data_IF_743132956870
#
_entry.id   IF_743132956870
#
_cell.length_a   1.000
_cell.length_b   1.000
_cell.length_c   1.000
_cell.angle_alpha   90.00
_cell.angle_beta   90.00
_cell.angle_gamma   90.00
#
_symmetry.space_group_name_H-M   'P 1'
#
loop_
_entity.id
_entity.type
_entity.pdbx_description
1 polymer ?
#
# COMPACT_ATOMS: atom_id res chain seq x y z
N UNK A 1 63.62 -50.32 2.56
CA UNK A 1 62.60 -49.17 3.34
C UNK A 1 61.54 -48.06 2.50
N UNK A 2 61.17 -47.86 2.34
CA UNK A 2 59.47 -48.72 2.78
C UNK A 2 58.13 -48.77 1.76
N UNK A 3 57.30 -49.62 1.95
CA UNK A 3 56.23 -49.72 1.28
C UNK A 3 54.93 -49.13 1.30
N UNK A 4 54.05 -48.76 1.11
CA UNK A 4 52.59 -48.55 1.48
C UNK A 4 51.64 -48.07 0.45
N UNK A 5 50.75 -48.71 -0.86
CA UNK A 5 49.60 -49.17 -0.39
C UNK A 5 49.03 -48.50 0.28
N UNK A 6 47.63 -49.03 -0.76
CA UNK A 6 46.02 -48.64 -0.01
C UNK A 6 45.28 -47.24 -0.79
N UNK A 7 44.12 -48.23 -1.77
CA UNK A 7 42.59 -47.80 -1.30
C UNK A 7 42.30 -46.45 -2.27
N UNK A 8 41.24 -47.04 -2.90
CA UNK A 8 39.81 -45.87 -3.51
C UNK A 8 39.46 -45.08 -2.30
N UNK A 9 38.91 -43.81 -3.01
CA UNK A 9 37.88 -43.56 -2.30
C UNK A 9 36.83 -42.84 -2.81
N UNK A 10 35.86 -43.71 -3.23
CA UNK A 10 34.64 -43.11 -4.08
C UNK A 10 33.99 -42.20 -2.79
N UNK A 11 33.63 -40.92 -3.10
CA UNK A 11 32.64 -40.55 -2.33
C UNK A 11 32.03 -39.43 -3.50
N UNK A 12 30.62 -40.57 -3.32
CA UNK A 12 29.05 -39.69 -4.22
C UNK A 12 28.97 -38.34 -4.39
N UNK A 13 28.83 -38.16 -5.44
CA UNK A 13 28.34 -36.51 -5.17
C UNK A 13 27.11 -36.57 -4.17
N UNK A 14 26.86 -35.58 -3.53
CA UNK A 14 25.98 -35.30 -2.63
C UNK A 14 24.77 -34.35 -3.26
N UNK A 15 24.00 -34.85 -4.03
CA UNK A 15 22.84 -34.77 -4.78
C UNK A 15 22.26 -33.30 -3.81
N UNK A 16 22.85 -31.99 -4.96
CA UNK A 16 22.14 -30.66 -4.96
C UNK A 16 20.58 -31.14 -4.24
N UNK A 17 20.81 -31.15 -3.03
CA UNK A 17 19.13 -30.12 -2.62
C UNK A 17 19.43 -28.46 -2.99
N UNK A 18 19.57 -28.14 -4.10
CA UNK A 18 18.94 -27.20 -4.38
C UNK A 18 18.01 -26.69 -3.38
N UNK A 19 18.23 -26.18 -2.64
CA UNK A 19 16.86 -25.43 -1.73
C UNK A 19 15.97 -24.86 -3.20
N UNK A 20 15.24 -25.48 -4.05
CA UNK A 20 14.09 -24.83 -4.46
C UNK A 20 13.48 -23.79 -3.43
N UNK A 21 14.12 -22.31 -3.60
CA UNK A 21 13.67 -21.57 -3.20
C UNK A 21 12.30 -21.19 -3.42
N UNK A 22 11.59 -21.42 -2.74
CA UNK A 22 10.04 -22.00 -2.79
C UNK A 22 9.90 -20.00 -3.12
N UNK A 23 9.38 -19.55 -4.56
CA UNK A 23 9.28 -18.75 -4.71
C UNK A 23 8.60 -18.12 -3.62
N UNK A 24 9.18 -17.47 -2.41
CA UNK A 24 8.64 -16.07 -1.70
C UNK A 24 7.39 -15.19 -2.61
N UNK A 25 5.83 -16.18 -2.08
CA UNK A 25 5.15 -15.26 -2.74
C UNK A 25 5.14 -13.40 -2.83
N UNK A 26 5.38 -13.15 -3.37
CA UNK A 26 5.69 -11.47 -3.00
C UNK A 26 3.73 -10.94 -3.17
N UNK A 27 3.48 -10.94 -1.84
CA UNK A 27 2.36 -9.84 -1.50
C UNK A 27 1.92 -9.32 -2.81
N UNK A 28 0.62 -9.60 -3.78
CA UNK A 28 0.28 -9.49 -4.44
C UNK A 28 -0.59 -7.69 -4.51
N UNK A 29 0.22 -7.63 -4.40
CA UNK A 29 -0.15 -5.59 -4.60
C UNK A 29 -1.12 -5.43 -5.70
N UNK A 30 -2.36 -5.10 -5.50
CA UNK A 30 -2.90 -4.36 -6.58
C UNK A 30 -3.47 -3.19 -6.38
N UNK A 31 -3.34 -2.45 -6.80
CA UNK A 31 -4.24 -1.01 -7.04
C UNK A 31 -5.57 -0.78 -6.66
N UNK A 32 -6.19 -0.17 -5.98
CA UNK A 32 -7.49 0.28 -5.47
C UNK A 32 -8.31 0.44 -7.04
N UNK A 33 -8.29 -0.62 -7.61
CA UNK A 33 -9.74 -0.35 -8.59
C UNK A 33 -11.20 -1.26 -8.50
N UNK A 34 -12.11 -1.02 -8.78
CA UNK A 34 -13.72 -0.89 -8.61
C UNK A 34 -14.34 -2.14 -9.07
N UNK A 35 -12.96 -2.91 -10.23
CA UNK A 35 -13.15 -4.56 -9.77
C UNK A 35 -12.72 -5.14 -9.19
N UNK A 36 -12.21 -4.67 -7.94
CA UNK A 36 -12.00 -4.88 -6.84
C UNK A 36 -12.09 -4.53 -5.14
N UNK A 37 -12.56 -3.34 -5.17
CA UNK A 37 -13.66 -2.93 -4.13
C UNK A 37 -14.77 -1.67 -4.07
N UNK A 38 -15.63 -2.15 -3.69
CA UNK A 38 -16.94 -1.33 -3.31
C UNK A 38 -16.53 -0.22 -2.48
N UNK A 39 -16.60 0.49 -3.02
CA UNK A 39 -17.15 2.08 -2.30
C UNK A 39 -18.13 2.29 -1.96
N UNK A 40 -18.96 1.96 -1.17
CA UNK A 40 -20.24 1.90 -1.06
C UNK A 40 -20.56 3.37 -0.52
N UNK A 41 -19.93 4.36 0.18
CA UNK A 41 -20.45 5.42 0.79
C UNK A 41 -18.96 6.30 1.68
N UNK A 42 -17.71 6.42 0.59
CA UNK A 42 -17.19 7.19 1.03
C UNK A 42 -16.98 8.86 1.16
N UNK A 43 -17.09 9.20 2.47
CA UNK A 43 -17.28 10.38 2.60
C UNK A 43 -15.58 10.77 3.43
N UNK A 44 -15.07 11.66 2.35
CA UNK A 44 -14.20 12.10 3.16
C UNK A 44 -14.19 13.27 4.01
N UNK A 45 -14.12 13.19 5.69
CA UNK A 45 -14.45 14.12 6.59
C UNK A 45 -13.47 15.21 6.92
N UNK A 46 -14.03 16.27 6.65
CA UNK A 46 -12.78 17.53 6.87
C UNK A 46 -13.58 18.35 8.26
N UNK A 47 -13.72 17.31 9.39
CA UNK A 47 -13.79 18.25 10.66
C UNK A 47 -12.60 17.73 11.49
N UNK A 48 -11.67 18.91 11.72
CA UNK A 48 -10.18 17.96 12.74
C UNK A 48 -11.07 17.55 14.15
N UNK A 49 -12.27 18.60 14.61
CA UNK A 49 -12.41 17.45 15.75
C UNK A 49 -13.02 16.33 15.73
N UNK A 50 -13.46 16.36 14.61
CA UNK A 50 -14.03 14.41 14.28
C UNK A 50 -12.67 13.14 14.53
N UNK A 51 -13.41 12.10 15.21
CA UNK A 51 -12.69 10.85 15.15
C UNK A 51 -12.34 10.54 13.84
N UNK A 52 -12.91 10.53 12.48
CA UNK A 52 -13.50 10.18 11.30
C UNK A 52 -12.51 11.42 10.21
N UNK A 53 -11.80 12.07 10.75
CA UNK A 53 -11.21 13.18 9.78
C UNK A 53 -10.08 12.58 8.85
N UNK A 54 -10.41 12.71 7.92
CA UNK A 54 -9.10 12.42 6.86
C UNK A 54 -9.85 10.50 6.39
N UNK A 55 -10.55 10.18 7.20
CA UNK A 55 -10.85 8.34 7.26
C UNK A 55 -11.51 8.20 5.47
N UNK A 56 -11.12 6.95 4.77
CA UNK A 56 -11.87 6.51 3.87
C UNK A 56 -11.96 5.36 4.41
N UNK A 57 -13.32 4.79 4.07
CA UNK A 57 -13.78 3.31 4.58
C UNK A 57 -14.17 2.34 3.41
N UNK A 58 -13.64 1.90 2.99
CA UNK A 58 -13.77 0.87 2.50
C UNK A 58 -14.25 -0.73 2.00
N UNK A 59 -15.38 -0.99 1.18
CA UNK A 59 -15.29 -3.23 1.31
C UNK A 59 -14.96 -3.52 0.38
N UNK A 60 -14.14 -4.42 0.59
CA UNK A 60 -13.21 -5.37 -0.45
C UNK A 60 -13.28 -6.77 -0.18
N UNK A 61 -13.39 -7.10 -1.25
CA UNK A 61 -13.36 -9.14 -1.71
C UNK A 61 -11.75 -9.29 -0.80
N UNK A 62 -11.60 -10.62 -0.68
CA UNK A 62 -12.58 -11.39 -0.37
C UNK A 62 -13.57 -11.43 1.14
N UNK A 63 -13.41 -10.93 1.78
CA UNK A 63 -14.13 -10.49 3.37
C UNK A 63 -15.52 -9.14 2.70
N UNK A 64 -16.07 -9.80 1.86
CA UNK A 64 -17.28 -9.04 1.53
C UNK A 64 -18.33 -8.92 2.86
N UNK A 65 -18.53 -7.97 2.97
CA UNK A 65 -19.44 -7.26 4.84
C UNK A 65 -18.30 -7.18 5.61
N UNK A 66 -17.02 -7.08 5.57
CA UNK A 66 -15.76 -6.61 6.01
C UNK A 66 -15.36 -4.84 6.10
N UNK A 67 -16.11 -3.64 6.68
CA UNK A 67 -15.60 -2.53 6.46
C UNK A 67 -13.96 -2.35 6.74
N UNK A 68 -13.12 -1.99 5.67
CA UNK A 68 -11.76 -1.69 5.83
C UNK A 68 -11.54 0.05 5.94
N UNK A 69 -10.57 0.82 6.91
CA UNK A 69 -10.58 2.06 6.99
C UNK A 69 -8.88 2.45 6.51
N UNK A 70 -8.33 3.44 6.06
CA UNK A 70 -7.56 4.00 5.80
C UNK A 70 -7.29 5.85 6.01
N UNK A 71 -6.18 6.12 6.85
CA UNK A 71 -6.67 8.04 6.71
C UNK A 71 -6.01 8.32 5.20
N UNK A 72 -6.67 8.95 4.76
CA UNK A 72 -6.10 9.62 3.42
C UNK A 72 -5.39 10.74 3.64
N UNK A 73 -5.58 11.89 4.84
CA UNK A 73 -4.76 12.47 5.67
C UNK A 73 -3.23 12.02 5.55
N UNK A 74 -3.04 10.94 5.90
CA UNK A 74 -1.85 10.17 6.48
C UNK A 74 -1.14 9.59 5.45
N UNK A 75 -1.79 9.18 4.14
CA UNK A 75 -1.34 9.42 2.82
C UNK A 75 -0.81 10.24 1.76
N UNK A 76 -1.85 11.49 1.78
CA UNK A 76 -1.72 12.76 0.38
C UNK A 76 -1.36 13.50 1.14
N UNK A 77 -0.23 13.93 0.69
CA UNK A 77 0.38 15.47 0.79
C UNK A 77 0.05 16.35 0.13
N UNK A 78 0.76 17.79 0.15
CA UNK A 78 0.32 19.27 -0.80
C UNK A 78 1.74 19.36 -1.37
N UNK A 79 2.13 18.93 -2.78
CA UNK A 79 3.55 19.42 -3.51
C UNK A 79 3.85 20.52 -3.56
N UNK A 80 5.43 21.47 -3.37
CA UNK A 80 5.92 22.51 -3.82
C UNK A 80 5.02 23.34 -4.49
N UNK A 81 4.45 22.82 -5.64
CA UNK A 81 3.80 23.42 -6.76
C UNK A 81 1.94 23.50 -5.99
N UNK A 82 1.81 22.80 -4.80
CA UNK A 82 0.30 23.15 -4.56
C UNK A 82 -0.58 21.94 -5.18
N UNK A 83 0.00 21.12 -5.72
CA UNK A 83 -0.70 19.73 -5.95
C UNK A 83 -1.06 18.59 -5.05
N UNK A 84 -2.25 17.99 -4.80
CA UNK A 84 -2.20 17.16 -3.78
C UNK A 84 -1.47 16.01 -4.64
N UNK A 85 -0.54 14.97 -3.91
CA UNK A 85 0.38 13.71 -4.41
C UNK A 85 -0.08 12.70 -3.22
N UNK A 86 0.81 11.82 -3.64
CA UNK A 86 0.85 10.96 -2.12
C UNK A 86 2.05 10.63 -2.11
N UNK A 87 2.41 10.80 -0.72
CA UNK A 87 3.56 11.04 -0.02
C UNK A 87 3.23 10.60 1.69
N UNK A 88 3.60 9.31 1.83
CA UNK A 88 3.20 9.46 3.61
C UNK A 88 4.21 9.63 4.36
N UNK A 89 5.28 9.84 3.90
CA UNK A 89 6.72 10.77 4.82
C UNK A 89 6.20 11.94 5.12
N UNK A 90 5.52 12.38 4.29
CA UNK A 90 4.99 13.94 4.47
C UNK A 90 3.64 14.04 4.80
N UNK A 91 3.00 13.48 5.61
CA UNK A 91 1.36 13.77 5.42
C UNK A 91 0.73 15.02 5.86
N UNK A 92 -0.78 15.34 5.92
CA UNK A 92 -1.28 16.05 6.15
C UNK A 92 -2.06 17.13 5.16
N UNK A 93 -2.61 16.85 4.13
CA UNK A 93 -2.74 17.41 2.92
C UNK A 93 -4.16 18.17 3.62
N UNK A 94 -5.28 18.03 4.60
CA UNK A 94 -6.41 18.42 4.68
C UNK A 94 -6.15 19.71 5.88
N UNK A 95 -4.83 19.82 6.47
CA UNK A 95 -3.87 21.04 6.71
C UNK A 95 -3.67 22.29 6.24
N UNK A 96 -3.40 21.37 4.93
CA UNK A 96 -3.30 22.76 3.61
C UNK A 96 -4.00 23.11 2.56
N UNK A 97 -4.79 21.94 2.52
CA UNK A 97 -6.37 22.60 1.39
C UNK A 97 -7.49 22.65 2.17
N UNK A 98 -8.37 23.31 1.50
CA UNK A 98 -9.98 23.54 1.81
C UNK A 98 -10.46 23.50 0.39
N UNK A 99 -12.30 22.35 1.45
CA UNK A 99 -13.10 22.26 0.30
C UNK A 99 -12.98 20.73 0.00
N UNK A 100 -11.87 19.70 0.53
CA UNK A 100 -11.82 18.74 0.62
C UNK A 100 -13.13 17.49 0.24
N UNK A 101 -13.20 16.57 -0.73
CA UNK A 101 -14.17 16.14 -0.91
C UNK A 101 -13.79 14.66 -2.01
N UNK A 102 -14.83 13.74 -1.82
CA UNK A 102 -14.47 12.75 -2.73
C UNK A 102 -15.64 12.92 -3.64
N UNK A 103 -15.18 12.69 -4.94
CA UNK A 103 -16.09 12.97 -6.22
C UNK A 103 -16.37 11.78 -6.88
N UNK A 104 -17.58 11.11 -7.34
CA UNK A 104 -17.31 9.51 -7.51
C UNK A 104 -17.26 8.52 -6.68
N UNK A 105 -16.87 8.66 -5.37
CA UNK A 105 -16.07 7.82 -4.44
C UNK A 105 -14.70 7.41 -5.35
N UNK A 106 -13.98 8.18 -5.67
CA UNK A 106 -12.60 7.59 -6.32
C UNK A 106 -11.76 9.00 -6.50
N UNK A 107 -12.32 10.35 -6.34
CA UNK A 107 -11.21 11.23 -6.73
C UNK A 107 -11.66 11.93 -5.62
N UNK A 108 -10.54 12.06 -4.55
CA UNK A 108 -10.30 13.87 -4.09
C UNK A 108 -9.91 14.22 -4.66
N UNK A 109 -11.03 15.63 -4.62
CA UNK A 109 -10.72 16.89 -4.97
C UNK A 109 -10.67 18.05 -3.77
N UNK A 110 -9.61 19.10 -4.08
CA UNK A 110 -9.72 19.86 -3.10
C UNK A 110 -8.96 21.48 -3.70
N UNK A 111 -9.05 22.52 -2.90
CA UNK A 111 -8.70 23.58 -3.14
C UNK A 111 -7.46 23.93 -2.04
N UNK A 112 -6.11 23.82 -3.18
CA UNK A 112 -4.95 24.14 -2.13
C UNK A 112 -4.46 25.44 -2.58
N UNK A 113 -3.27 25.70 -2.02
CA UNK A 113 -2.55 26.59 -2.34
C UNK A 113 -2.26 27.61 -3.36
N UNK A 114 -2.23 26.71 -4.77
CA UNK A 114 -1.97 26.91 -5.96
C UNK A 114 -3.04 26.69 -7.31
N UNK A 115 -4.49 26.72 -6.25
CA UNK A 115 -5.92 26.16 -6.99
C UNK A 115 -6.40 25.01 -6.96
N UNK A 116 -7.31 24.41 -8.09
CA UNK A 116 -8.08 23.27 -7.56
C UNK A 116 -6.83 21.98 -8.00
N UNK A 117 -7.14 20.78 -7.59
CA UNK A 117 -6.39 20.02 -7.41
C UNK A 117 -7.30 18.54 -7.31
N UNK A 118 -6.79 17.39 -7.69
CA UNK A 118 -7.23 16.40 -7.57
C UNK A 118 -6.46 15.19 -7.86
N UNK A 119 -6.73 14.23 -7.33
CA UNK A 119 -6.05 12.67 -7.12
C UNK A 119 -7.04 11.71 -7.26
N UNK A 120 -6.42 10.56 -7.70
CA UNK A 120 -7.88 9.59 -8.27
C UNK A 120 -6.89 8.08 -6.62
N UNK A 121 -7.52 7.71 -5.90
CA UNK A 121 -7.53 6.70 -5.28
C UNK A 121 -6.99 5.69 -5.52
N UNK A 122 -6.95 5.40 -6.88
CA UNK A 122 -6.84 3.95 -7.69
C UNK A 122 -5.04 4.41 -7.92
N UNK A 123 -4.30 5.71 -8.11
CA UNK A 123 -3.36 6.04 -8.36
C UNK A 123 -2.20 5.59 -7.05
N UNK A 124 -2.56 5.26 -6.02
CA UNK A 124 -1.39 5.49 -4.48
C UNK A 124 -2.38 4.08 -4.02
N UNK A 125 -3.27 4.06 -3.74
CA UNK A 125 -4.07 3.35 -2.50
C UNK A 125 -3.85 2.35 -3.08
N UNK A 126 -2.75 1.37 -2.15
CA UNK A 126 -2.35 0.12 -2.67
C UNK A 126 -3.41 -0.69 -1.75
N UNK A 127 -3.76 -2.74 -2.45
CA UNK A 127 -4.58 -3.47 -1.46
C UNK A 127 -3.80 -4.52 -1.75
N UNK A 128 -3.93 -5.27 -0.52
CA UNK A 128 -3.57 -6.77 -0.05
C UNK A 128 -4.07 -7.58 0.02
N UNK A 129 -4.71 -8.48 -1.05
CA UNK A 129 -5.12 -9.27 -1.78
C UNK A 129 -5.30 -10.48 -0.35
N UNK A 130 -4.00 -10.98 0.25
CA UNK A 130 -4.06 -11.80 1.23
C UNK A 130 -4.21 -11.48 3.02
N UNK A 131 -4.12 -10.16 3.15
CA UNK A 131 -4.26 -9.28 4.25
C UNK A 131 -5.67 -8.43 4.77
N UNK A 132 -6.58 -8.39 3.15
CA UNK A 132 -7.78 -7.38 2.97
C UNK A 132 -7.64 -5.87 3.34
N UNK A 133 -6.44 -5.74 3.13
CA UNK A 133 -5.80 -4.66 4.04
C UNK A 133 -5.39 -3.05 3.03
N UNK A 134 -5.62 -2.01 3.43
CA UNK A 134 -5.58 -1.00 2.57
C UNK A 134 -4.13 -0.20 2.85
N UNK A 135 -3.61 -0.12 2.22
CA UNK A 135 -1.95 0.71 2.14
C UNK A 135 -1.70 1.74 1.75
N UNK A 136 -0.98 2.72 2.35
CA UNK A 136 -0.71 3.99 1.34
C UNK A 136 1.01 3.60 0.96
N UNK A 137 0.92 4.49 -0.46
CA UNK A 137 1.95 4.22 -1.14
C UNK A 137 3.17 4.95 -0.61
N UNK A 138 4.76 4.08 -0.44
CA UNK A 138 5.31 3.86 -0.20
C UNK A 138 5.22 3.76 1.43
N UNK A 139 4.37 2.81 1.79
CA UNK A 139 4.52 2.34 2.90
C UNK A 139 4.87 0.80 2.78
N UNK A 140 5.68 0.14 2.03
CA UNK A 140 6.03 -1.39 1.74
C UNK A 140 7.81 -0.80 1.61
N UNK A 141 8.31 -1.54 2.79
CA UNK A 141 9.73 -1.89 3.23
C UNK A 141 10.64 -0.64 2.90
N UNK A 142 10.37 0.10 4.20
CA UNK A 142 11.64 0.46 5.27
C UNK A 142 11.97 -0.56 6.21
N UNK A 143 12.24 -1.81 6.37
CA UNK A 143 12.89 -2.31 7.44
C UNK A 143 12.85 -1.81 8.89
N UNK A 144 12.89 -2.52 9.93
CA UNK A 144 13.02 -2.40 10.82
C UNK A 144 14.73 -1.87 11.06
N UNK A 145 14.56 -0.60 11.98
CA UNK A 145 16.05 -0.23 11.71
C UNK A 145 15.75 -0.05 13.77
#
# INVERSE_FOLDING_TARGET
MAKLSFSVLIISLLASVANAQQPTQGAVLGFLDNSICNIPTAFLNNDPGSVDYGKLTVECPPNSGVLRTIWLDKCISVSANGHLQWDAKNPGFLRKCSGCRLVRNRVVECSCSKGFTSIALSDGILFDKDSGNLLCPGGLLTSRS
#
